data_IF_807660818392
#
_entry.id   IF_807660818392
#
_cell.length_a   1.000
_cell.length_b   1.000
_cell.length_c   1.000
_cell.angle_alpha   90.00
_cell.angle_beta   90.00
_cell.angle_gamma   90.00
#
_symmetry.space_group_name_H-M   'P 1'
#
loop_
_entity.id
_entity.type
_entity.pdbx_description
1 polymer ?
#
# COMPACT_ATOMS: atom_id res chain seq x y z
N UNK A 1 5.38 10.28 -8.34
CA UNK A 1 4.23 11.38 -8.28
C UNK A 1 3.75 11.68 -7.03
N UNK A 2 3.16 13.03 -6.09
CA UNK A 2 2.52 12.83 -5.17
C UNK A 2 1.13 12.16 -4.81
N UNK A 3 0.65 11.33 -4.15
CA UNK A 3 -0.64 10.72 -3.97
C UNK A 3 -1.57 11.76 -3.81
N UNK A 4 -1.55 12.97 -3.68
CA UNK A 4 -2.92 14.04 -3.08
C UNK A 4 -3.11 14.35 -4.91
N UNK A 5 -1.94 14.33 -5.89
CA UNK A 5 -2.42 14.82 -7.15
C UNK A 5 -3.67 13.51 -7.54
N UNK A 6 -3.38 12.02 -7.37
CA UNK A 6 -3.79 10.87 -7.87
C UNK A 6 -5.12 11.26 -7.28
N UNK A 7 -5.56 11.43 -6.13
CA UNK A 7 -6.65 11.75 -5.00
C UNK A 7 -7.52 13.17 -5.82
N UNK A 8 -6.89 14.04 -6.18
CA UNK A 8 -7.74 15.15 -6.41
C UNK A 8 -8.05 14.72 -8.57
N UNK A 9 -7.51 14.01 -8.88
CA UNK A 9 -7.63 13.35 -9.99
C UNK A 9 -9.04 12.53 -10.40
N UNK A 10 -8.81 11.26 -9.37
CA UNK A 10 -10.62 10.58 -9.45
C UNK A 10 -11.35 11.03 -8.89
N UNK A 11 -11.14 12.59 -7.96
CA UNK A 11 -12.29 12.95 -7.43
C UNK A 11 -12.95 14.34 -8.26
N UNK A 12 -12.69 14.00 -9.97
CA UNK A 12 -12.84 15.33 -10.52
C UNK A 12 -12.34 17.20 -10.48
N UNK A 13 -11.16 16.68 -9.47
CA UNK A 13 -10.73 18.14 -9.14
C UNK A 13 -10.32 18.95 -10.40
N UNK A 14 -10.43 20.18 -10.56
CA UNK A 14 -10.73 20.84 -11.84
C UNK A 14 -9.01 21.31 -12.21
N UNK A 15 -8.22 21.25 -11.43
CA UNK A 15 -6.84 21.98 -11.86
C UNK A 15 -5.97 20.79 -12.29
N UNK A 16 -6.82 19.28 -11.66
CA UNK A 16 -6.75 17.64 -11.82
C UNK A 16 -7.04 17.10 -13.23
N UNK A 17 -8.40 17.34 -13.24
CA UNK A 17 -9.02 16.58 -14.81
C UNK A 17 -8.67 16.28 -15.89
N UNK A 18 -7.75 17.30 -16.65
CA UNK A 18 -7.00 17.37 -17.89
C UNK A 18 -5.79 16.21 -17.40
N UNK A 19 -5.06 15.65 -16.26
CA UNK A 19 -4.12 15.00 -15.91
C UNK A 19 -4.31 13.51 -17.08
N UNK A 20 -3.40 12.83 -17.28
CA UNK A 20 -3.28 11.69 -17.59
C UNK A 20 -2.29 10.97 -16.78
N UNK A 21 -2.80 9.33 -16.21
CA UNK A 21 -2.30 8.21 -15.64
C UNK A 21 -2.15 7.59 -16.46
N UNK A 22 -0.49 6.88 -16.69
CA UNK A 22 -0.26 5.96 -17.26
C UNK A 22 -0.58 4.80 -16.26
N UNK A 23 -1.37 3.81 -16.75
CA UNK A 23 -1.95 2.59 -16.16
C UNK A 23 -1.79 0.85 -16.74
N UNK A 24 -0.72 1.13 -18.10
CA UNK A 24 -0.80 0.13 -18.32
C UNK A 24 0.43 -0.55 -18.19
N UNK A 25 1.03 -0.41 -17.15
CA UNK A 25 2.11 -1.52 -16.09
C UNK A 25 1.08 -1.73 -14.91
N UNK A 26 1.41 -3.75 -14.83
CA UNK A 26 0.54 -4.69 -14.11
C UNK A 26 0.90 -4.43 -12.86
N UNK A 27 2.44 -3.67 -12.34
CA UNK A 27 2.61 -3.32 -10.73
C UNK A 27 2.95 -1.55 -10.80
N UNK A 28 1.53 -1.47 -9.67
CA UNK A 28 2.11 0.52 -8.94
C UNK A 28 2.83 0.37 -7.64
N UNK A 29 3.77 1.37 -7.45
CA UNK A 29 4.32 1.10 -6.44
C UNK A 29 3.92 2.47 -5.54
N UNK A 30 3.65 2.62 -4.41
CA UNK A 30 2.87 3.63 -3.52
C UNK A 30 3.76 3.61 -2.18
N UNK A 31 4.81 4.77 -2.13
CA UNK A 31 5.40 4.79 -0.50
C UNK A 31 4.65 5.52 0.26
N UNK A 32 4.77 4.98 1.59
CA UNK A 32 4.08 5.40 2.41
C UNK A 32 2.29 4.61 3.13
N UNK A 33 2.28 4.48 4.29
CA UNK A 33 1.46 3.71 4.93
C UNK A 33 0.17 4.12 5.74
N UNK A 34 -0.32 5.64 5.05
CA UNK A 34 -1.52 6.30 5.77
C UNK A 34 -2.57 5.99 4.74
N UNK A 35 -3.36 6.24 5.41
CA UNK A 35 -4.97 6.48 4.67
C UNK A 35 -5.32 6.54 3.04
N UNK A 36 -4.58 8.11 2.95
CA UNK A 36 -3.98 8.17 1.60
C UNK A 36 -3.85 7.33 0.83
N UNK A 37 -2.92 5.99 0.93
CA UNK A 37 -1.83 5.32 0.43
C UNK A 37 -3.18 4.05 0.49
N UNK A 38 -3.41 3.65 1.30
CA UNK A 38 -4.60 2.70 1.20
C UNK A 38 -5.63 3.12 0.56
N UNK A 39 -6.30 4.24 0.56
CA UNK A 39 -7.29 4.64 -0.39
C UNK A 39 -6.99 4.66 -2.07
N UNK A 40 -5.99 5.34 -2.59
CA UNK A 40 -5.34 5.47 -3.87
C UNK A 40 -5.14 3.53 -4.56
N UNK A 41 -4.25 2.61 -3.11
CA UNK A 41 -4.18 1.57 -3.62
C UNK A 41 -5.96 0.66 -4.13
N UNK A 42 -6.67 1.00 -3.03
CA UNK A 42 -8.38 0.27 -3.27
C UNK A 42 -9.15 0.95 -4.49
N UNK A 43 -8.47 1.91 -5.34
CA UNK A 43 -9.21 2.76 -6.22
C UNK A 43 -8.23 1.88 -7.68
N UNK A 44 -7.18 1.66 -7.44
CA UNK A 44 -6.44 0.89 -8.53
C UNK A 44 -6.83 -0.20 -8.28
N UNK A 45 -6.99 -1.40 -7.54
CA UNK A 45 -7.25 -2.68 -7.77
C UNK A 45 -8.48 -2.70 -7.45
N UNK A 46 -9.63 -2.14 -7.44
CA UNK A 46 -11.17 -2.16 -7.64
C UNK A 46 -11.84 -2.60 -8.84
N UNK A 47 -12.72 -3.24 -9.16
CA UNK A 47 -13.84 -3.12 -9.95
C UNK A 47 -14.28 -2.11 -10.32
N UNK A 48 -13.95 -1.56 -11.68
CA UNK A 48 -14.97 -0.39 -12.43
C UNK A 48 -16.26 -0.40 -11.94
N UNK A 49 -16.74 -1.50 -12.20
CA UNK A 49 -17.98 -1.27 -12.35
C UNK A 49 -18.66 -1.45 -10.99
N UNK A 50 -18.00 -1.23 -9.83
CA UNK A 50 -18.23 -1.11 -8.50
C UNK A 50 -17.92 0.38 -8.39
N UNK A 51 -17.15 0.67 -8.31
CA UNK A 51 -16.58 2.35 -9.17
C UNK A 51 -17.64 3.40 -9.46
N UNK A 52 -18.17 2.71 -10.59
CA UNK A 52 -18.64 3.85 -11.06
C UNK A 52 -20.42 4.03 -10.43
N UNK A 53 -20.75 3.09 -9.56
CA UNK A 53 -21.41 3.34 -8.25
C UNK A 53 -21.21 4.31 -7.17
N UNK A 54 -19.78 4.94 -7.04
CA UNK A 54 -19.18 6.12 -6.75
C UNK A 54 -19.31 7.01 -7.24
N UNK A 55 -19.21 8.11 -6.39
CA UNK A 55 -18.78 9.65 -7.18
C UNK A 55 -17.47 9.89 -7.93
N UNK A 56 -16.63 8.83 -8.39
CA UNK A 56 -15.17 8.87 -8.97
C UNK A 56 -15.90 9.85 -10.43
N UNK A 57 -14.84 10.18 -10.92
CA UNK A 57 -15.44 11.55 -12.50
C UNK A 57 -14.92 9.80 -13.22
N UNK A 58 -15.69 10.14 -14.05
CA UNK A 58 -16.07 10.10 -16.07
C UNK A 58 -14.53 9.77 -16.31
N UNK A 59 -14.02 10.32 -16.36
CA UNK A 59 -12.27 10.65 -17.01
C UNK A 59 -11.49 9.52 -16.11
N UNK A 60 -11.41 9.35 -15.10
CA UNK A 60 -10.99 8.78 -14.18
C UNK A 60 -11.55 6.94 -14.51
N UNK A 61 -12.70 7.00 -14.40
CA UNK A 61 -13.53 5.19 -14.50
C UNK A 61 -12.97 5.24 -16.19
N UNK A 62 -12.80 5.50 -17.04
CA UNK A 62 -12.51 5.45 -17.93
C UNK A 62 -11.16 4.88 -18.10
N UNK A 63 -10.09 5.83 -17.50
CA UNK A 63 -8.49 5.32 -17.55
C UNK A 63 -8.85 3.71 -16.69
N UNK A 64 -9.34 3.86 -15.25
CA UNK A 64 -9.12 2.92 -14.51
C UNK A 64 -9.84 1.06 -15.67
N UNK A 65 -10.60 1.26 -16.04
CA UNK A 65 -11.26 0.40 -17.34
C UNK A 65 -10.22 -0.03 -18.15
N UNK A 66 -9.21 0.56 -18.53
CA UNK A 66 -8.21 0.05 -19.96
C UNK A 66 -7.14 0.09 -18.40
N UNK A 67 -6.86 0.08 -17.47
CA UNK A 67 -5.84 -0.18 -16.43
C UNK A 67 -5.44 -1.58 -16.46
N UNK A 68 -4.11 -2.27 -16.77
CA UNK A 68 -3.42 -3.62 -16.62
C UNK A 68 -2.78 -3.77 -15.09
N UNK A 69 -3.22 -3.04 -14.22
CA UNK A 69 -3.26 -2.89 -13.00
C UNK A 69 -3.36 -4.27 -12.02
N UNK A 70 -2.31 -5.53 -11.82
CA UNK A 70 -2.72 -6.41 -10.95
C UNK A 70 -1.92 -6.26 -9.85
N UNK A 71 -0.93 -5.76 -9.33
CA UNK A 71 -0.19 -5.44 -8.27
C UNK A 71 -0.34 -4.09 -7.46
N UNK A 72 -0.20 -3.69 -6.42
CA UNK A 72 0.18 -2.46 -5.95
C UNK A 72 0.59 -2.97 -4.82
N UNK A 73 1.65 -2.55 -4.41
CA UNK A 73 2.69 -2.18 -3.25
C UNK A 73 2.99 -0.89 -2.54
N UNK A 74 2.55 -1.28 -1.37
CA UNK A 74 2.15 -0.23 -0.27
C UNK A 74 3.66 -0.61 0.53
N UNK A 75 4.95 0.80 0.34
CA UNK A 75 6.17 0.32 1.27
C UNK A 75 6.26 1.20 2.23
N UNK A 76 6.41 0.92 3.35
CA UNK A 76 6.43 1.15 4.22
C UNK A 76 7.21 1.41 5.08
N UNK A 77 8.48 2.78 5.85
CA UNK A 77 9.64 2.96 6.39
C UNK A 77 9.86 2.09 7.82
N UNK A 78 9.13 1.53 8.43
CA UNK A 78 8.58 1.43 9.79
C UNK A 78 7.52 -0.05 9.62
N UNK A 79 7.59 -0.79 10.76
CA UNK A 79 6.43 -1.85 11.32
C UNK A 79 5.26 -1.37 10.79
N UNK A 80 4.21 -1.89 10.97
CA UNK A 80 2.60 -2.30 10.95
C UNK A 80 2.33 -1.74 12.23
N UNK A 81 3.16 -1.57 13.25
CA UNK A 81 2.60 -0.91 14.23
C UNK A 81 2.64 0.81 14.64
N UNK A 82 3.70 1.03 13.81
CA UNK A 82 4.23 2.68 13.22
C UNK A 82 3.10 3.42 12.05
N UNK A 83 2.37 2.57 11.55
CA UNK A 83 1.57 2.85 10.24
C UNK A 83 0.55 3.66 10.67
N UNK A 84 0.46 4.82 9.40
CA UNK A 84 0.02 6.12 9.68
C UNK A 84 -1.98 5.50 9.58
N UNK A 85 -2.14 4.60 9.06
CA UNK A 85 -3.29 4.17 8.96
C UNK A 85 -4.28 4.04 9.67
N UNK A 86 -5.75 4.21 9.67
CA UNK A 86 -6.15 4.08 11.08
C UNK A 86 -6.64 2.09 10.63
N UNK A 87 -7.38 1.40 11.63
CA UNK A 87 -7.65 0.47 11.79
C UNK A 87 -8.85 -0.04 11.04
N UNK A 88 -9.92 0.85 11.31
CA UNK A 88 -11.28 0.40 10.04
C UNK A 88 -10.58 0.78 8.93
N UNK A 89 -9.93 1.92 7.89
CA UNK A 89 -9.42 1.88 6.77
C UNK A 89 -8.27 0.45 6.33
N UNK A 90 -7.40 -0.25 7.44
CA UNK A 90 -6.92 -1.37 6.62
C UNK A 90 -7.66 -2.44 6.91
N UNK A 91 -8.77 -2.50 8.04
CA UNK A 91 -9.70 -3.49 7.78
C UNK A 91 -10.79 -3.93 6.56
N UNK A 92 -11.00 -2.59 6.44
CA UNK A 92 -11.93 -2.62 4.82
C UNK A 92 -11.43 -3.41 4.04
N UNK A 93 -10.08 -3.38 3.66
CA UNK A 93 -9.35 -4.13 2.46
C UNK A 93 -9.79 -5.29 2.46
N UNK A 94 -9.75 -6.09 3.71
CA UNK A 94 -10.33 -7.87 3.48
C UNK A 94 -11.61 -8.11 3.01
N UNK A 95 -12.29 -6.57 3.18
CA UNK A 95 -13.62 -6.61 2.38
C UNK A 95 -13.83 -6.83 0.65
N UNK A 96 -12.36 -6.11 0.36
CA UNK A 96 -12.08 -6.26 -1.22
C UNK A 96 -13.25 -7.45 -1.84
N UNK A 97 -13.76 -7.43 -2.65
CA UNK A 97 -13.87 -8.47 -3.42
C UNK A 97 -12.77 -9.46 -4.41
N UNK A 98 -12.85 -10.49 -4.74
CA UNK A 98 -11.17 -10.93 -5.87
C UNK A 98 -10.00 -9.40 -5.83
N UNK A 99 -9.74 -9.17 -4.48
CA UNK A 99 -8.59 -8.94 -4.33
C UNK A 99 -7.99 -9.66 -2.88
N UNK A 100 -6.17 -9.79 -3.08
CA UNK A 100 -5.57 -10.42 -2.07
C UNK A 100 -4.52 -9.62 -1.23
N UNK A 101 -5.17 -9.74 0.11
CA UNK A 101 -4.21 -8.78 0.55
C UNK A 101 -2.91 -9.52 1.29
N UNK A 102 -1.59 -8.82 0.46
CA UNK A 102 -0.49 -9.54 0.63
C UNK A 102 0.82 -9.43 2.13
N UNK A 103 0.73 -9.46 3.12
CA UNK A 103 1.84 -9.26 3.60
C UNK A 103 3.03 -10.33 4.10
N UNK A 104 4.24 -9.69 3.76
CA UNK A 104 5.17 -10.94 4.49
C UNK A 104 5.42 -11.10 5.65
N UNK A 105 5.31 -12.50 6.46
CA UNK A 105 5.47 -12.64 7.39
C UNK A 105 6.52 -12.32 8.77
N UNK A 106 7.07 -12.10 7.85
CA UNK A 106 8.91 -11.66 8.70
C UNK A 106 8.94 -9.93 8.76
N UNK A 107 7.78 -9.54 7.93
CA UNK A 107 7.69 -7.75 7.87
C UNK A 107 6.59 -7.73 8.46
N UNK A 108 5.49 -9.05 8.84
CA UNK A 108 4.76 -8.62 9.95
C UNK A 108 4.81 -8.57 11.53
N UNK A 109 6.16 -9.13 12.03
CA UNK A 109 5.81 -9.21 13.02
C UNK A 109 6.62 -8.18 13.84
N UNK A 110 5.99 -7.46 15.65
CA UNK A 110 6.56 -6.53 15.93
C UNK A 110 8.39 -6.68 16.51
N UNK A 111 8.74 -5.69 16.07
CA UNK A 111 10.64 -5.82 16.45
C UNK A 111 10.33 -5.37 17.97
N UNK A 112 11.54 -5.58 18.37
CA UNK A 112 11.64 -5.56 20.24
C UNK A 112 11.45 -4.46 20.78
N UNK A 113 11.38 -3.30 19.90
CA UNK A 113 11.22 -1.58 20.28
C UNK A 113 9.52 -1.56 20.41
N UNK A 114 9.09 -1.76 19.08
CA UNK A 114 7.66 -2.43 19.48
C UNK A 114 6.60 -2.61 20.38
N UNK A 115 7.44 -4.07 20.53
CA UNK A 115 6.68 -5.22 21.80
C UNK A 115 6.75 -4.09 23.64
N UNK A 116 7.96 -3.96 23.43
CA UNK A 116 7.74 -3.29 24.62
C UNK A 116 7.45 -1.71 24.86
N UNK A 117 7.19 -1.04 23.46
CA UNK A 117 6.07 0.26 24.03
C UNK A 117 5.06 -0.15 24.09
N UNK A 118 4.20 -1.12 23.34
CA UNK A 118 3.20 -1.63 23.49
C UNK A 118 2.92 -2.24 24.69
N UNK A 119 3.72 -3.05 25.21
CA UNK A 119 3.42 -3.65 26.38
C UNK A 119 3.95 -2.73 27.68
N UNK A 120 4.70 -1.49 27.78
CA UNK A 120 4.60 -0.68 28.68
C UNK A 120 3.38 0.51 29.24
N UNK A 121 2.25 0.03 27.99
CA UNK A 121 0.78 0.91 27.83
C UNK A 121 0.99 2.15 27.46
N UNK A 122 2.28 2.78 27.34
CA UNK A 122 2.69 4.04 26.81
C UNK A 122 1.88 4.71 25.10
N UNK A 123 1.89 3.13 24.81
CA UNK A 123 0.93 3.39 23.27
C UNK A 123 -0.41 3.05 23.38
N UNK A 124 -0.81 4.22 22.47
CA UNK A 124 -2.53 3.91 22.41
C UNK A 124 -3.14 2.73 21.91
N UNK A 125 -4.13 2.08 22.25
CA UNK A 125 -4.76 0.72 22.01
C UNK A 125 -4.62 0.24 20.91
N UNK A 126 -5.03 1.23 19.92
CA UNK A 126 -5.19 1.18 18.74
C UNK A 126 -4.01 0.23 17.76
N UNK A 127 -2.81 0.91 18.44
CA UNK A 127 -1.41 0.42 18.16
C UNK A 127 -1.66 -1.12 18.00
N UNK A 128 -1.40 -1.45 19.28
CA UNK A 128 -1.70 -2.92 19.68
C UNK A 128 -2.83 -4.08 18.57
N UNK A 129 -3.92 -3.13 18.32
CA UNK A 129 -4.98 -4.05 17.46
C UNK A 129 -4.40 -3.77 15.92
N UNK A 130 -3.53 -2.80 15.80
CA UNK A 130 -3.08 -3.06 14.17
C UNK A 130 -2.25 -3.51 14.03
N UNK A 131 -1.28 -4.23 14.92
CA UNK A 131 -0.25 -5.09 14.94
C UNK A 131 -0.89 -6.13 14.69
N UNK A 132 -1.33 -6.74 15.59
CA UNK A 132 -2.25 -7.80 15.60
C UNK A 132 -3.26 -8.52 14.34
N UNK A 133 -3.60 -7.03 13.81
CA UNK A 133 -4.63 -7.48 12.24
C UNK A 133 -3.44 -7.66 11.01
N UNK A 134 -2.05 -7.36 11.30
CA UNK A 134 -1.37 -7.21 10.08
C UNK A 134 -0.62 -8.49 10.01
N UNK A 135 -0.65 -9.17 11.43
CA UNK A 135 0.03 -10.81 11.92
C UNK A 135 -1.42 -11.39 11.25
N UNK A 136 -2.64 -11.32 11.63
CA UNK A 136 -3.38 -12.04 11.00
C UNK A 136 -3.99 -12.07 9.52
N UNK A 137 -3.21 -10.88 9.05
CA UNK A 137 -3.34 -10.66 7.68
C UNK A 137 -2.55 -11.78 6.82
N UNK A 138 -1.30 -11.52 7.12
CA UNK A 138 -0.45 -12.08 6.84
C UNK A 138 0.14 -13.73 7.03
N UNK A 139 -0.88 -14.27 7.96
CA UNK A 139 -1.59 -16.04 8.07
C UNK A 139 -2.36 -16.12 7.78
N UNK A 140 -3.34 -15.42 6.97
CA UNK A 140 -4.47 -15.26 6.18
C UNK A 140 -4.33 -16.51 4.92
N UNK A 141 -4.90 -17.31 4.65
CA UNK A 141 -5.21 -17.83 3.46
C UNK A 141 -5.33 -16.92 2.19
N UNK A 142 -4.77 -16.69 1.25
CA UNK A 142 -5.14 -16.25 -0.28
C UNK A 142 -6.15 -16.58 -0.78
N UNK A 143 -7.07 -15.52 -1.33
CA UNK A 143 -8.25 -16.08 -2.42
C UNK A 143 -7.93 -16.44 -3.60
N UNK A 144 -6.81 -16.97 -4.24
CA UNK A 144 -5.70 -16.72 -5.21
C UNK A 144 -6.71 -15.55 -6.28
N UNK A 145 -7.12 -14.46 -6.05
CA UNK A 145 -7.62 -13.53 -6.71
C UNK A 145 -6.52 -13.32 -7.82
N UNK A 146 -7.52 -12.48 -8.90
CA UNK A 146 -6.84 -11.55 -10.00
C UNK A 146 -5.49 -10.51 -9.35
N UNK A 147 -5.98 -9.77 -8.47
CA UNK A 147 -4.99 -8.73 -8.05
C UNK A 147 -4.76 -8.92 -7.02
N UNK A 148 -3.81 -7.80 -6.23
CA UNK A 148 -3.51 -8.13 -5.12
C UNK A 148 -3.31 -6.57 -4.62
N UNK A 149 -3.11 -6.29 -3.11
CA UNK A 149 -2.49 -5.11 -2.62
C UNK A 149 -1.54 -5.88 -1.73
N UNK A 150 -0.44 -5.38 -2.08
CA UNK A 150 1.23 -6.56 -1.38
C UNK A 150 2.11 -5.22 -0.31
N UNK A 151 1.91 -5.43 1.30
CA UNK A 151 2.19 -4.18 2.47
C UNK A 151 3.84 -4.78 2.26
N UNK A 152 5.25 -4.03 2.31
CA UNK A 152 6.46 -4.04 2.02
C UNK A 152 6.18 -3.26 3.23
N UNK A 153 6.74 -3.64 4.52
CA UNK A 153 7.16 -2.83 5.80
C UNK A 153 8.82 -2.77 5.65
N UNK A 154 9.33 -1.72 6.64
CA UNK A 154 10.59 -2.50 7.00
C UNK A 154 11.58 -1.83 5.70
N UNK A 155 11.04 -1.35 4.55
CA UNK A 155 11.59 -0.96 3.33
C UNK A 155 11.33 0.58 3.67
N UNK A 156 12.59 1.20 3.02
CA UNK A 156 12.73 2.57 2.81
C UNK A 156 13.21 2.49 0.73
N UNK A 157 12.63 3.19 -0.06
CA UNK A 157 13.08 3.08 -1.04
C UNK A 157 14.49 3.57 -1.63
N UNK A 158 15.09 3.33 -1.98
CA UNK A 158 16.28 3.84 -2.07
C UNK A 158 16.77 4.91 -3.50
N UNK A 159 15.98 4.51 -4.34
CA UNK A 159 16.27 4.74 -5.85
C UNK A 159 14.66 4.71 -6.80
N UNK A 160 14.22 5.33 -7.16
CA UNK A 160 13.40 5.22 -8.55
C UNK A 160 14.21 5.48 -9.84
N UNK A 161 13.97 3.99 -10.32
CA UNK A 161 14.87 3.62 -11.55
C UNK A 161 14.21 4.33 -12.83
N UNK A 162 14.69 4.77 -14.22
CA UNK A 162 14.11 5.21 -14.96
C UNK A 162 13.96 6.65 -15.57
N UNK A 163 14.53 6.79 -16.53
CA UNK A 163 14.54 8.10 -17.17
C UNK A 163 12.92 9.20 -17.41
N UNK A 164 12.27 8.23 -18.36
CA UNK A 164 10.85 8.55 -18.71
C UNK A 164 9.50 7.57 -18.08
N UNK A 165 10.12 6.28 -17.53
CA UNK A 165 8.87 5.79 -16.97
C UNK A 165 10.06 4.71 -15.87
N UNK A 166 9.11 4.42 -14.79
CA UNK A 166 9.57 3.68 -13.66
C UNK A 166 9.98 2.51 -14.35
N UNK A 167 11.29 1.79 -14.21
CA UNK A 167 11.02 0.73 -14.56
C UNK A 167 11.69 -0.51 -13.15
N UNK A 168 11.50 -1.77 -12.90
CA UNK A 168 11.90 -2.56 -12.23
C UNK A 168 13.11 -2.49 -11.80
N UNK A 169 13.51 -2.04 -10.71
CA UNK A 169 15.10 -1.92 -10.13
C UNK A 169 14.74 -2.68 -8.52
N UNK A 170 14.97 -3.56 -7.63
CA UNK A 170 15.12 -3.93 -6.55
C UNK A 170 16.40 -4.57 -5.83
N UNK A 171 16.85 -3.78 -5.75
CA UNK A 171 18.19 -3.69 -5.38
C UNK A 171 17.93 -4.26 -3.51
N UNK A 172 18.21 -5.70 -3.11
CA UNK A 172 18.47 -5.59 -1.70
C UNK A 172 20.25 -5.03 -1.52
N UNK A 173 20.24 -4.28 -0.82
CA UNK A 173 20.79 -3.68 0.15
C UNK A 173 21.36 -4.99 1.25
N UNK A 174 22.46 -5.21 1.28
CA UNK A 174 22.70 -6.63 2.27
C UNK A 174 22.73 -5.84 3.65
N UNK A 175 21.81 -6.42 4.53
CA UNK A 175 22.37 -5.92 6.19
C UNK A 175 23.45 -6.01 6.11
N UNK A 176 24.37 -4.95 6.87
CA UNK A 176 26.08 -4.96 6.90
C UNK A 176 25.77 -5.10 8.68
N UNK A 177 25.88 -6.78 8.86
CA UNK A 177 26.16 -7.07 10.15
C UNK A 177 26.89 -6.32 11.13
N UNK A 178 26.62 -5.96 11.89
CA UNK A 178 27.24 -4.98 12.94
C UNK A 178 28.53 -5.91 14.17
N UNK A 179 29.04 -6.44 13.47
CA UNK A 179 30.15 -7.57 13.67
C UNK A 179 31.15 -7.33 12.85
N UNK A 180 32.92 -6.55 12.60
CA UNK A 180 33.88 -6.20 12.43
C UNK A 180 33.94 -5.41 11.03
N UNK A 181 34.03 -4.02 11.85
CA UNK A 181 34.88 -3.24 10.75
C UNK A 181 36.25 -2.34 11.35
N UNK A 182 37.53 -2.72 10.37
CA UNK A 182 38.73 -2.97 10.71
C UNK A 182 39.06 -1.06 11.52
#
# INVERSE_FOLDING_TARGET
>A
MPQQSFVAWYNGHPDYANRAFDLSSERAIIIGNGNVALDVARILVSNVDQLDLTDIADHASAALRDSNIREVVIVGRRGPAQAAYTNPEFLALRSLPDVDIVIDPAHADLDPHSQRWIDSGEAEPSVRIKAELAQEMSSAPLKDSKKRIVFRYLESPVEILGEERVVNGHRELPMCGLENCP
#
